data_IF_702886113464
#
_entry.id   IF_702886113464
#
_cell.length_a   1.000
_cell.length_b   1.000
_cell.length_c   1.000
_cell.angle_alpha   90.00
_cell.angle_beta   90.00
_cell.angle_gamma   90.00
#
_symmetry.space_group_name_H-M   'P 1'
#
loop_
_entity.id
_entity.type
_entity.pdbx_description
1 polymer ?
#
# COMPACT_ATOMS: atom_id res chain seq x y z
N UNK A 1 29.64 8.98 -16.39
CA UNK A 1 28.28 7.97 -16.72
C UNK A 1 27.78 8.56 -15.41
N UNK A 2 26.41 8.45 -15.72
CA UNK A 2 25.36 8.49 -14.51
C UNK A 2 24.44 6.80 -14.51
N UNK A 3 24.69 6.50 -13.47
CA UNK A 3 23.56 5.28 -12.85
C UNK A 3 22.07 5.59 -12.41
N UNK A 4 21.14 4.85 -13.32
CA UNK A 4 19.65 5.26 -12.82
C UNK A 4 19.60 3.55 -12.49
N UNK A 5 18.69 3.81 -11.10
CA UNK A 5 17.96 2.73 -10.89
C UNK A 5 16.38 2.35 -11.56
N UNK A 6 15.69 1.29 -11.36
CA UNK A 6 14.36 0.97 -12.11
C UNK A 6 13.60 1.76 -11.68
N UNK A 7 13.53 2.31 -10.42
CA UNK A 7 12.52 3.20 -9.38
C UNK A 7 12.53 4.57 -10.54
N UNK A 8 13.82 5.11 -10.91
CA UNK A 8 14.38 6.49 -11.46
C UNK A 8 13.35 6.21 -12.74
N UNK A 9 14.08 4.93 -14.01
CA UNK A 9 13.28 5.17 -14.65
C UNK A 9 11.61 4.70 -14.62
N UNK A 10 10.80 3.79 -14.03
CA UNK A 10 9.75 3.78 -13.71
C UNK A 10 9.02 5.79 -13.74
N UNK A 11 9.79 6.17 -12.80
CA UNK A 11 9.21 7.50 -12.52
C UNK A 11 9.79 8.51 -14.12
N UNK A 12 10.54 8.26 -14.69
CA UNK A 12 10.63 8.91 -15.96
C UNK A 12 9.81 8.57 -16.77
N UNK A 13 9.42 7.42 -16.71
CA UNK A 13 8.55 6.82 -17.67
C UNK A 13 6.82 7.60 -17.53
N UNK A 14 6.56 7.42 -16.34
CA UNK A 14 5.41 8.21 -16.13
C UNK A 14 4.96 9.75 -16.16
N UNK A 15 6.53 10.68 -16.20
CA UNK A 15 6.72 11.59 -16.54
C UNK A 15 6.38 11.86 -17.99
N UNK A 16 7.24 11.13 -18.51
CA UNK A 16 6.99 11.39 -20.28
C UNK A 16 5.65 11.06 -20.57
N UNK A 17 4.41 9.72 -20.01
CA UNK A 17 3.54 9.87 -20.05
C UNK A 17 2.50 11.13 -19.71
N UNK A 18 2.68 11.68 -19.05
CA UNK A 18 1.78 13.28 -18.26
C UNK A 18 2.05 14.40 -18.97
N UNK A 19 3.17 14.18 -19.62
CA UNK A 19 3.59 15.71 -19.94
C UNK A 19 3.40 15.65 -21.53
N UNK A 20 3.21 14.31 -22.03
CA UNK A 20 3.46 14.66 -23.52
C UNK A 20 2.91 13.20 -24.42
N UNK A 21 2.15 13.09 -23.48
CA UNK A 21 0.94 10.90 -23.47
C UNK A 21 1.56 10.30 -24.60
N UNK A 22 2.74 10.00 -24.23
CA UNK A 22 3.70 9.12 -25.28
C UNK A 22 4.32 7.68 -23.98
N UNK A 23 3.87 6.97 -24.56
CA UNK A 23 4.47 5.70 -23.78
C UNK A 23 5.93 5.44 -24.20
N UNK A 24 6.97 5.53 -23.12
CA UNK A 24 8.29 5.03 -23.58
C UNK A 24 8.42 3.35 -22.95
N UNK A 25 8.89 2.75 -23.66
CA UNK A 25 10.03 1.81 -22.73
C UNK A 25 10.94 1.96 -21.42
N UNK A 26 11.09 1.13 -21.11
CA UNK A 26 12.20 1.55 -19.86
C UNK A 26 13.46 1.82 -20.47
N UNK A 27 13.81 1.03 -21.39
CA UNK A 27 15.43 1.14 -22.03
C UNK A 27 15.33 2.95 -22.93
N UNK A 28 14.02 3.20 -23.18
CA UNK A 28 13.86 4.66 -23.55
C UNK A 28 13.71 5.90 -22.54
N UNK A 29 13.20 5.39 -21.41
CA UNK A 29 13.29 6.56 -20.74
C UNK A 29 14.52 6.52 -19.98
N UNK A 30 15.25 5.53 -19.82
CA UNK A 30 16.75 5.82 -18.90
C UNK A 30 17.59 6.96 -19.10
N UNK A 31 17.37 7.68 -20.32
CA UNK A 31 17.94 9.18 -20.45
C UNK A 31 17.43 10.04 -19.85
N UNK A 32 16.30 9.98 -19.78
CA UNK A 32 15.20 11.05 -18.84
C UNK A 32 15.56 10.97 -17.56
N UNK A 33 15.71 10.04 -16.96
CA UNK A 33 15.99 9.49 -15.66
C UNK A 33 17.37 10.21 -15.51
N UNK A 34 18.23 9.81 -16.37
CA UNK A 34 19.86 10.18 -16.14
C UNK A 34 19.98 11.60 -16.09
N UNK A 35 19.33 12.07 -17.09
CA UNK A 35 19.26 13.52 -16.84
C UNK A 35 18.81 14.23 -16.24
N UNK A 36 17.64 13.92 -15.44
CA UNK A 36 17.06 14.49 -14.19
C UNK A 36 18.24 13.94 -12.95
N UNK A 37 18.60 12.78 -12.56
CA UNK A 37 19.87 12.86 -11.81
C UNK A 37 20.92 13.86 -11.88
N UNK A 38 21.63 13.69 -13.51
CA UNK A 38 22.49 14.85 -13.38
C UNK A 38 22.02 16.32 -13.57
N UNK A 39 20.88 16.88 -13.64
CA UNK A 39 20.49 18.02 -13.43
C UNK A 39 21.16 18.68 -11.62
N UNK A 40 20.21 17.72 -11.05
CA UNK A 40 19.91 17.59 -9.66
C UNK A 40 21.48 17.50 -8.96
N UNK A 41 22.38 17.43 -9.26
CA UNK A 41 23.84 16.68 -8.84
C UNK A 41 24.66 18.28 -9.28
N UNK A 42 23.94 18.51 -10.19
CA UNK A 42 25.12 19.56 -10.76
C UNK A 42 24.46 21.18 -10.38
N UNK A 43 22.84 21.00 -9.99
CA UNK A 43 22.28 22.26 -9.35
C UNK A 43 22.24 23.01 -11.13
N UNK A 44 22.12 22.81 -11.94
CA UNK A 44 21.76 23.14 -13.37
C UNK A 44 20.56 24.03 -12.79
N UNK A 45 20.61 25.18 -13.71
CA UNK A 45 19.55 26.23 -13.74
C UNK A 45 19.46 27.05 -15.31
N UNK A 46 18.34 27.07 -15.58
CA UNK A 46 18.16 27.97 -16.65
C UNK A 46 19.10 27.37 -17.80
N UNK A 47 19.16 26.04 -18.04
CA UNK A 47 19.53 25.36 -19.33
C UNK A 47 18.62 25.14 -20.26
N UNK A 48 18.60 24.90 -21.25
CA UNK A 48 17.95 23.85 -22.47
C UNK A 48 19.05 22.60 -22.69
N UNK A 49 17.81 21.68 -22.25
CA UNK A 49 18.74 20.58 -21.98
C UNK A 49 17.37 19.25 -23.14
N UNK A 50 18.49 18.24 -24.07
CA UNK A 50 17.39 17.99 -24.24
C UNK A 50 18.12 15.99 -23.95
N UNK A 51 17.23 15.05 -23.99
CA UNK A 51 17.64 13.82 -24.36
C UNK A 51 16.62 13.23 -25.39
N UNK A 52 16.97 11.53 -25.58
CA UNK A 52 16.47 11.18 -26.91
C UNK A 52 15.92 9.91 -26.17
N UNK A 53 14.29 9.99 -26.43
CA UNK A 53 13.56 8.90 -26.31
C UNK A 53 13.51 7.62 -27.33
N UNK A 54 13.99 6.55 -27.21
CA UNK A 54 14.96 5.70 -28.13
C UNK A 54 13.70 4.69 -28.36
N UNK A 55 13.12 4.36 -27.49
CA UNK A 55 11.71 3.41 -28.01
C UNK A 55 10.61 3.33 -27.26
N UNK A 56 9.52 2.43 -28.15
CA UNK A 56 8.27 2.25 -26.99
C UNK A 56 7.59 0.97 -27.26
N UNK A 57 8.37 -0.09 -26.85
CA UNK A 57 8.13 -1.77 -27.54
C UNK A 57 8.33 -2.10 -25.80
N UNK A 58 6.80 -1.96 -25.53
CA UNK A 58 5.93 -1.69 -24.11
C UNK A 58 4.76 -2.88 -24.02
N UNK A 59 4.99 -3.95 -23.35
CA UNK A 59 3.87 -4.61 -23.01
C UNK A 59 3.04 -4.21 -21.96
N UNK A 60 2.00 -4.65 -21.84
CA UNK A 60 1.27 -4.41 -20.23
C UNK A 60 1.63 -5.51 -19.21
N UNK A 61 2.51 -6.14 -19.06
CA UNK A 61 2.94 -6.52 -17.86
C UNK A 61 3.95 -5.45 -17.46
N UNK A 62 4.80 -4.79 -18.45
CA UNK A 62 5.94 -3.41 -18.15
C UNK A 62 5.46 -2.58 -17.82
N UNK A 63 3.83 -1.73 -18.17
CA UNK A 63 3.08 -1.19 -17.91
C UNK A 63 2.71 -0.74 -16.19
N UNK A 64 1.91 -2.36 -15.90
CA UNK A 64 1.73 -3.07 -14.54
C UNK A 64 3.16 -2.68 -13.58
N UNK A 65 3.80 -3.20 -14.05
CA UNK A 65 5.48 -3.15 -12.85
C UNK A 65 5.90 -1.45 -13.06
N UNK A 66 5.95 -0.92 -13.74
CA UNK A 66 5.91 1.03 -13.69
C UNK A 66 5.08 1.69 -12.76
N UNK A 67 3.72 0.93 -13.07
CA UNK A 67 2.51 1.52 -12.40
C UNK A 67 2.33 1.74 -10.66
N UNK A 68 3.27 0.44 -10.59
CA UNK A 68 3.63 -0.13 -8.89
C UNK A 68 4.86 0.57 -8.21
N UNK A 69 5.82 1.00 -9.23
CA UNK A 69 7.29 1.65 -9.10
C UNK A 69 7.41 3.08 -8.97
N UNK A 70 6.44 3.50 -9.91
CA UNK A 70 6.58 5.11 -10.29
C UNK A 70 6.52 5.79 -9.01
N UNK A 71 5.49 5.55 -8.25
CA UNK A 71 5.49 6.37 -7.26
C UNK A 71 6.86 6.47 -5.90
N UNK A 72 6.89 5.70 -6.03
CA UNK A 72 8.38 4.88 -5.21
C UNK A 72 9.46 5.92 -5.75
N UNK A 73 9.80 5.78 -6.98
CA UNK A 73 11.02 6.46 -7.87
C UNK A 73 10.79 7.89 -7.88
N UNK A 74 9.53 8.51 -7.50
CA UNK A 74 8.86 9.71 -7.32
C UNK A 74 9.25 10.60 -5.81
N UNK A 75 9.49 9.53 -4.99
CA UNK A 75 10.05 9.69 -3.63
C UNK A 75 8.16 9.96 -2.63
N UNK A 76 7.24 9.60 -3.49
CA UNK A 76 5.44 9.82 -3.17
C UNK A 76 4.95 8.51 -2.78
N UNK A 77 5.64 7.73 -2.59
CA UNK A 77 5.41 6.51 -1.03
C UNK A 77 6.15 6.12 -0.63
N UNK A 78 5.98 6.14 0.48
CA UNK A 78 6.72 5.18 1.11
C UNK A 78 6.01 3.94 1.85
N UNK A 79 7.11 3.05 1.98
CA UNK A 79 6.34 1.35 2.18
C UNK A 79 6.89 0.78 3.75
N UNK A 80 6.26 1.09 4.35
CA UNK A 80 6.61 0.82 6.15
C UNK A 80 6.45 -0.62 6.74
N UNK A 81 7.07 -1.22 7.36
CA UNK A 81 6.65 -2.42 8.48
C UNK A 81 6.90 -1.90 9.61
N UNK A 82 5.68 -1.49 10.63
CA UNK A 82 4.96 -1.34 11.73
C UNK A 82 4.90 -2.65 12.75
N UNK A 83 5.44 -2.25 13.44
CA UNK A 83 5.17 -3.43 14.69
C UNK A 83 3.86 -2.94 15.62
N UNK A 84 2.64 -3.57 15.80
CA UNK A 84 1.64 -2.99 16.75
C UNK A 84 1.59 -3.95 17.68
N UNK A 85 0.16 -3.68 18.73
CA UNK A 85 0.04 -4.50 19.59
C UNK A 85 -1.20 -5.25 18.93
N UNK A 86 -1.01 -6.76 19.27
CA UNK A 86 -2.22 -7.76 18.90
C UNK A 86 -3.49 -7.33 19.90
N UNK A 87 -4.10 -6.26 19.50
CA UNK A 87 -5.50 -5.78 20.85
C UNK A 87 -6.02 -5.45 19.74
N UNK A 88 -7.61 -5.36 20.50
CA UNK A 88 -8.74 -4.35 19.66
C UNK A 88 -8.29 -2.53 19.44
N UNK A 89 -8.39 -2.05 18.36
CA UNK A 89 -8.21 -0.94 18.13
C UNK A 89 -6.79 -0.14 17.93
N UNK A 90 -5.96 -1.75 17.65
CA UNK A 90 -4.33 -1.09 17.43
C UNK A 90 -4.45 -0.67 15.93
N UNK A 91 -4.86 -1.38 15.11
CA UNK A 91 -5.52 -0.15 13.77
C UNK A 91 -5.85 1.06 13.78
N UNK A 92 -6.83 1.22 14.78
CA UNK A 92 -7.31 2.58 14.73
C UNK A 92 -6.46 3.48 15.39
N UNK A 93 -5.89 3.02 16.27
CA UNK A 93 -4.84 4.26 17.32
C UNK A 93 -3.76 4.14 15.87
N UNK A 94 -3.28 3.22 15.09
CA UNK A 94 -2.34 3.54 14.16
C UNK A 94 -2.18 4.66 13.14
N UNK A 95 -3.74 4.11 12.81
CA UNK A 95 -4.74 5.25 11.65
C UNK A 95 -4.70 6.69 11.94
N UNK A 96 -5.21 6.86 13.68
CA UNK A 96 -4.83 8.14 13.72
C UNK A 96 -3.35 8.96 14.06
N UNK A 97 -2.73 8.04 14.35
CA UNK A 97 -1.45 8.90 13.72
C UNK A 97 -0.56 9.09 12.52
N UNK A 98 -1.29 8.28 11.46
CA UNK A 98 -0.95 8.61 9.78
C UNK A 98 -1.97 10.07 9.71
N UNK A 99 -2.99 9.98 10.57
CA UNK A 99 -4.21 11.36 10.21
C UNK A 99 -4.80 11.04 8.64
N UNK A 100 -4.95 12.15 8.19
CA UNK A 100 -5.35 12.43 6.75
C UNK A 100 -4.13 12.03 5.64
N UNK A 101 -3.36 11.37 5.82
CA UNK A 101 -2.81 10.78 4.99
C UNK A 101 -3.47 9.65 3.84
N UNK A 102 -3.25 9.60 3.08
CA UNK A 102 -4.06 8.28 1.78
C UNK A 102 -2.89 7.18 2.23
N UNK A 103 -3.49 6.07 2.92
CA UNK A 103 -3.10 4.60 3.00
C UNK A 103 -3.44 4.19 1.29
N UNK A 104 -1.91 3.58 0.71
CA UNK A 104 -1.79 2.97 -0.14
C UNK A 104 -2.07 1.67 -0.46
N UNK A 105 -1.40 1.42 0.89
CA UNK A 105 -1.68 -0.91 0.85
C UNK A 105 -1.52 -0.84 2.70
N UNK A 106 -2.31 -1.81 2.88
CA UNK A 106 -2.48 -2.14 4.03
C UNK A 106 -2.75 -3.80 4.44
N UNK A 107 -1.54 -4.11 4.69
CA UNK A 107 -1.43 -6.13 5.03
C UNK A 107 -1.15 -6.29 6.29
N UNK A 108 -2.07 -6.81 7.02
CA UNK A 108 -2.08 -7.44 8.08
C UNK A 108 -3.01 -9.01 7.90
N UNK A 109 -2.02 -9.99 8.85
CA UNK A 109 -2.55 -11.15 9.44
C UNK A 109 -1.95 -11.58 10.69
N UNK A 110 -3.08 -12.11 11.36
CA UNK A 110 -3.13 -12.15 12.83
C UNK A 110 -2.13 -13.79 12.99
N UNK A 111 -0.91 -13.52 13.79
CA UNK A 111 0.30 -14.68 13.63
C UNK A 111 0.72 -14.75 14.86
N UNK A 112 0.58 -13.84 16.27
CA UNK A 112 0.92 -14.25 17.30
C UNK A 112 0.08 -13.27 18.34
N UNK A 113 0.04 -13.93 19.45
CA UNK A 113 -1.12 -13.16 20.03
C UNK A 113 -0.83 -11.83 20.72
N UNK A 114 0.97 -11.62 20.86
CA UNK A 114 0.93 -10.27 21.40
C UNK A 114 1.17 -9.28 20.62
N UNK A 115 2.24 -9.72 19.26
CA UNK A 115 2.47 -8.18 18.90
C UNK A 115 2.12 -8.98 16.81
N UNK A 116 1.80 -7.83 16.26
CA UNK A 116 1.73 -8.39 14.97
C UNK A 116 2.46 -7.43 13.77
N UNK A 117 3.47 -8.10 12.78
CA UNK A 117 3.54 -6.57 11.87
C UNK A 117 2.98 -6.42 10.76
N UNK A 118 2.69 -4.99 10.29
CA UNK A 118 1.65 -4.48 9.63
C UNK A 118 2.87 -4.13 8.43
N UNK A 119 2.08 -4.22 7.03
CA UNK A 119 2.62 -3.97 5.95
C UNK A 119 1.98 -2.42 5.43
N UNK A 120 2.66 -1.59 5.78
CA UNK A 120 2.00 -0.24 5.21
C UNK A 120 2.36 0.56 4.02
N UNK A 121 1.52 1.16 2.76
CA UNK A 121 2.24 1.67 1.81
C UNK A 121 1.54 3.17 2.27
N UNK A 122 2.10 4.24 2.66
CA UNK A 122 1.84 5.64 2.70
C UNK A 122 2.02 6.74 1.42
N UNK A 123 1.50 7.39 1.11
CA UNK A 123 1.10 8.66 -0.02
C UNK A 123 2.11 9.57 0.83
N UNK A 124 3.11 9.94 0.33
CA UNK A 124 3.73 11.49 1.17
C UNK A 124 4.27 12.53 -0.05
N UNK A 125 4.65 13.36 0.23
CA UNK A 125 4.76 14.64 -0.61
C UNK A 125 6.73 14.83 -1.01
N UNK A 126 7.47 14.16 -0.19
CA UNK A 126 8.56 13.65 -0.17
C UNK A 126 9.40 12.82 0.74
N UNK A 127 10.94 12.73 0.48
CA UNK A 127 11.48 12.20 1.81
C UNK A 127 11.61 13.09 2.95
N UNK A 128 11.07 13.90 2.83
CA UNK A 128 10.61 15.01 4.46
C UNK A 128 9.55 14.33 5.21
N UNK A 129 8.70 14.49 4.41
CA UNK A 129 7.75 14.11 5.17
C UNK A 129 7.49 12.58 5.12
N UNK A 130 8.50 11.18 5.22
CA UNK A 130 8.42 9.91 5.53
C UNK A 130 9.65 10.07 6.41
N UNK A 131 10.25 10.89 6.92
CA UNK A 131 11.34 11.35 7.85
C UNK A 131 9.64 11.34 8.88
N UNK A 132 9.31 12.24 9.15
CA UNK A 132 7.93 12.92 10.05
C UNK A 132 7.21 11.35 10.55
N UNK A 133 6.96 10.69 9.30
CA UNK A 133 5.98 9.67 9.56
C UNK A 133 6.64 8.82 10.47
N UNK A 134 7.98 8.14 9.89
CA UNK A 134 8.33 7.44 11.01
C UNK A 134 8.59 8.21 12.51
N UNK A 135 9.16 9.00 12.44
CA UNK A 135 9.52 9.96 14.02
C UNK A 135 7.93 9.70 14.90
N UNK A 136 6.85 10.27 13.69
CA UNK A 136 5.92 10.58 14.55
C UNK A 136 5.45 8.94 15.39
N UNK A 137 5.60 7.91 14.53
CA UNK A 137 5.45 6.28 14.74
C UNK A 137 6.17 5.99 15.79
N UNK A 138 7.79 6.25 15.71
CA UNK A 138 8.33 6.02 17.32
C UNK A 138 8.16 6.36 18.18
N UNK A 139 7.41 7.85 18.62
CA UNK A 139 7.24 8.92 18.75
C UNK A 139 6.39 8.23 20.00
N UNK A 140 5.24 7.96 18.95
CA UNK A 140 4.04 6.52 19.96
C UNK A 140 4.74 5.45 20.07
N UNK A 141 5.51 4.93 20.04
CA UNK A 141 6.00 3.37 20.36
C UNK A 141 5.85 2.37 19.56
N UNK A 142 5.73 2.89 18.90
CA UNK A 142 5.65 1.81 17.54
C UNK A 142 6.82 1.56 16.81
N UNK A 143 7.47 0.03 16.88
CA UNK A 143 8.86 -0.03 15.92
C UNK A 143 8.91 0.02 14.48
N UNK A 144 9.36 0.67 13.98
CA UNK A 144 9.19 0.78 12.26
C UNK A 144 10.41 0.75 11.47
N UNK A 145 10.19 -0.03 10.71
CA UNK A 145 11.02 0.00 9.51
C UNK A 145 10.71 0.59 8.17
N UNK A 146 11.85 1.12 7.74
CA UNK A 146 11.63 1.62 6.35
C UNK A 146 11.88 0.63 5.57
N UNK A 147 11.10 0.10 4.48
CA UNK A 147 11.03 -0.65 3.39
C UNK A 147 10.68 -0.39 2.03
N UNK A 148 10.80 1.79 2.33
CA UNK A 148 11.00 2.46 0.76
C UNK A 148 11.56 1.82 -0.26
N UNK A 149 13.30 1.52 0.03
CA UNK A 149 14.15 1.18 -0.57
C UNK A 149 14.34 -0.17 -0.67
N UNK A 150 13.71 -1.08 -0.33
CA UNK A 150 13.72 -2.86 0.01
C UNK A 150 13.35 -3.37 -1.22
N UNK A 151 14.10 -3.91 -2.26
CA UNK A 151 12.96 -4.54 -3.53
C UNK A 151 12.54 -5.74 -2.82
N UNK A 152 12.85 -6.65 -2.00
CA UNK A 152 12.09 -7.45 -1.71
C UNK A 152 10.67 -7.26 -1.16
N UNK A 153 10.48 -6.24 -0.47
CA UNK A 153 9.32 -5.45 -0.30
C UNK A 153 8.73 -5.09 -1.30
N UNK A 154 8.97 -3.97 -2.24
CA UNK A 154 8.33 -3.61 -3.57
C UNK A 154 7.89 -4.61 -4.66
N UNK A 155 8.71 -5.89 -4.30
CA UNK A 155 8.59 -7.31 -5.64
C UNK A 155 7.86 -8.27 -5.09
N UNK A 156 7.42 -8.31 -3.89
CA UNK A 156 7.35 -9.63 -3.27
C UNK A 156 6.15 -9.48 -1.99
N UNK A 157 6.40 -8.87 -1.29
CA UNK A 157 5.99 -8.74 0.07
C UNK A 157 4.34 -7.83 0.35
N UNK A 158 4.35 -6.88 -0.73
CA UNK A 158 3.36 -5.98 -0.68
C UNK A 158 2.20 -6.92 -1.64
N UNK A 159 2.15 -8.08 -1.79
CA UNK A 159 1.64 -9.07 -2.90
C UNK A 159 0.85 -10.52 -1.71
N UNK A 160 1.51 -10.21 -0.70
CA UNK A 160 1.50 -11.08 0.28
C UNK A 160 0.07 -11.16 1.21
N UNK A 161 -1.11 -11.88 1.11
CA UNK A 161 -1.98 -11.51 2.28
C UNK A 161 -1.67 -12.14 3.24
N UNK A 162 -1.21 -13.20 3.53
CA UNK A 162 -0.26 -13.54 4.72
C UNK A 162 -0.72 -15.39 4.58
N UNK A 163 -0.42 -15.64 5.53
CA UNK A 163 -1.03 -17.80 5.92
C UNK A 163 -2.08 -17.71 6.29
N UNK A 164 -1.75 -18.85 6.86
CA UNK A 164 -3.25 -19.66 7.94
C UNK A 164 -2.73 -19.10 9.67
N UNK A 165 -4.40 -18.31 10.20
CA UNK A 165 -4.05 -17.92 11.37
C UNK A 165 -4.18 -19.36 12.35
N UNK A 166 -3.83 -20.18 12.54
CA UNK A 166 -3.95 -21.39 14.03
C UNK A 166 -4.27 -21.34 14.99
N UNK A 167 -3.91 -19.70 15.77
CA UNK A 167 -5.16 -19.67 16.93
C UNK A 167 -6.62 -19.52 16.54
N UNK A 168 -6.69 -19.00 15.80
CA UNK A 168 -8.29 -18.80 15.01
C UNK A 168 -8.82 -19.81 15.24
N UNK A 169 -9.94 -19.85 15.86
CA UNK A 169 -10.79 -21.27 15.72
C UNK A 169 -11.89 -21.30 14.89
N UNK A 170 -12.63 -19.73 14.55
CA UNK A 170 -13.75 -19.36 13.88
C UNK A 170 -13.64 -18.26 13.43
N UNK A 171 -13.55 -17.84 12.37
CA UNK A 171 -13.21 -16.63 11.39
C UNK A 171 -14.22 -16.59 10.21
N UNK A 172 -14.49 -15.48 10.22
CA UNK A 172 -15.66 -15.00 9.09
C UNK A 172 -14.96 -14.14 7.78
N UNK A 173 -14.69 -14.02 6.81
CA UNK A 173 -13.80 -13.44 5.69
C UNK A 173 -14.95 -12.69 4.37
N UNK A 174 -14.79 -11.39 4.80
CA UNK A 174 -15.49 -10.41 3.84
C UNK A 174 -15.06 -9.69 2.83
N UNK A 175 -15.48 -9.44 1.29
CA UNK A 175 -14.89 -8.72 0.49
C UNK A 175 -15.87 -7.35 0.85
N UNK A 176 -15.18 -6.50 0.76
CA UNK A 176 -15.89 -4.55 0.49
C UNK A 176 -15.34 -3.92 -0.75
N UNK A 177 -16.10 -3.16 -1.21
CA UNK A 177 -16.06 -2.19 -2.28
C UNK A 177 -15.90 -1.10 -1.12
N UNK A 178 -14.76 -0.44 -1.45
CA UNK A 178 -14.19 0.87 -0.70
C UNK A 178 -13.87 2.26 -1.70
N UNK A 179 -14.76 3.20 -1.30
CA UNK A 179 -14.34 4.65 -1.93
C UNK A 179 -12.81 4.68 -1.36
N UNK A 180 -11.66 4.62 -2.54
CA UNK A 180 -10.86 5.46 -2.58
C UNK A 180 -10.38 6.86 -1.90
N UNK A 181 -11.00 7.36 -0.72
CA UNK A 181 -10.80 8.48 -0.44
C UNK A 181 -9.95 9.22 1.21
N UNK A 182 -9.19 10.29 0.80
CA UNK A 182 -8.77 10.42 2.12
C UNK A 182 -9.77 10.07 3.34
N UNK A 183 -8.56 9.51 4.58
CA UNK A 183 -9.79 9.05 5.67
C UNK A 183 -10.59 8.15 5.57
N UNK A 184 -10.92 7.57 4.60
CA UNK A 184 -12.31 6.47 4.27
C UNK A 184 -11.58 5.22 5.35
N UNK A 185 -10.69 4.64 5.41
CA UNK A 185 -10.12 3.50 6.25
C UNK A 185 -10.25 3.89 7.66
N UNK A 186 -9.57 5.45 8.31
CA UNK A 186 -10.11 5.78 9.24
C UNK A 186 -11.37 5.52 9.86
N UNK A 187 -12.31 5.83 9.13
CA UNK A 187 -13.61 5.87 9.65
C UNK A 187 -14.12 4.03 9.12
N UNK A 188 -13.77 3.42 8.17
CA UNK A 188 -13.94 2.28 8.49
C UNK A 188 -13.36 1.42 9.29
N UNK A 189 -12.42 1.83 10.45
CA UNK A 189 -12.08 1.15 11.50
C UNK A 189 -12.44 1.60 12.79
N UNK A 190 -13.13 2.59 12.71
CA UNK A 190 -13.68 3.32 13.53
C UNK A 190 -15.18 2.64 13.84
N UNK A 191 -15.34 2.27 12.95
CA UNK A 191 -16.71 1.68 13.07
C UNK A 191 -16.75 0.13 13.64
N UNK A 192 -15.41 -0.15 13.47
CA UNK A 192 -15.05 -1.50 13.45
C UNK A 192 -14.49 -2.13 15.11
N UNK A 193 -14.27 -1.25 16.13
CA UNK A 193 -13.28 -1.33 16.80
C UNK A 193 -14.21 -2.31 18.09
N UNK A 194 -15.27 -2.80 17.59
CA UNK A 194 -15.66 -3.76 18.81
C UNK A 194 -15.30 -5.31 17.69
N UNK A 195 -14.87 -5.15 16.68
CA UNK A 195 -14.69 -6.97 16.21
C UNK A 195 -13.15 -6.74 16.27
N UNK A 196 -12.64 -8.22 16.20
CA UNK A 196 -11.35 -8.21 15.88
C UNK A 196 -11.16 -8.74 15.28
N UNK A 197 -10.69 -8.17 14.43
CA UNK A 197 -10.01 -7.84 12.88
C UNK A 197 -8.30 -8.72 12.80
N UNK A 198 -8.82 -10.51 11.93
CA UNK A 198 -7.29 -11.03 11.87
C UNK A 198 -6.62 -11.14 10.63
N UNK A 199 -7.41 -10.38 10.39
CA UNK A 199 -7.03 -10.14 8.11
C UNK A 199 -7.50 -8.96 8.39
N UNK A 200 -6.52 -8.18 7.09
CA UNK A 200 -7.04 -7.16 7.16
C UNK A 200 -6.11 -7.28 5.46
N UNK A 201 -6.50 -7.05 4.13
CA UNK A 201 -5.71 -6.52 2.43
C UNK A 201 -6.33 -5.39 2.08
N UNK A 202 -5.71 -4.63 2.44
CA UNK A 202 -6.02 -3.23 1.35
C UNK A 202 -4.84 -3.01 0.36
N UNK A 203 -5.66 -2.45 -0.87
CA UNK A 203 -4.20 -2.13 -1.51
C UNK A 203 -5.81 -0.96 -2.85
N UNK A 204 -4.72 0.18 -2.77
CA UNK A 204 -5.27 0.93 -3.65
C UNK A 204 -5.26 0.98 -5.57
N UNK A 205 -6.02 0.74 -6.32
CA UNK A 205 -5.83 0.15 -7.10
C UNK A 205 -5.86 1.68 -8.49
N UNK A 206 -5.91 2.67 -7.95
CA UNK A 206 -6.02 4.30 -8.71
C UNK A 206 -7.76 4.28 -9.69
N UNK A 207 -8.59 3.64 -8.63
CA UNK A 207 -9.83 4.15 -9.33
C UNK A 207 -10.57 4.28 -8.32
N UNK A 208 -12.25 4.91 -8.44
CA UNK A 208 -12.47 5.79 -7.49
C UNK A 208 -13.09 4.81 -6.04
N UNK A 209 -13.09 3.20 -6.47
CA UNK A 209 -13.43 2.32 -5.76
C UNK A 209 -12.26 1.13 -5.75
N UNK A 210 -11.63 0.90 -4.04
CA UNK A 210 -10.49 -0.39 -4.03
C UNK A 210 -11.46 -1.18 -3.31
N UNK A 211 -10.53 -1.97 -3.23
CA UNK A 211 -11.11 -4.00 -2.70
C UNK A 211 -10.65 -3.67 -1.56
N UNK A 212 -11.28 -4.23 -0.18
CA UNK A 212 -10.63 -4.79 1.22
C UNK A 212 -10.95 -6.30 1.56
N UNK A 213 -10.28 -6.65 1.28
CA UNK A 213 -10.57 -8.55 2.06
C UNK A 213 -10.52 -8.19 3.79
N UNK A 214 -11.13 -8.44 4.63
CA UNK A 214 -10.94 -8.58 6.26
C UNK A 214 -11.63 -9.24 6.45
N UNK A 215 -10.42 -10.44 7.30
CA UNK A 215 -11.74 -11.20 8.46
C UNK A 215 -11.78 -11.04 10.19
N UNK A 216 -12.54 -11.47 10.23
CA UNK A 216 -12.91 -11.37 11.60
C UNK A 216 -12.83 -12.93 12.67
N UNK A 217 -12.40 -12.84 13.57
CA UNK A 217 -12.13 -14.13 14.71
C UNK A 217 -13.34 -13.31 15.38
N UNK A 218 -14.42 -14.84 15.57
CA UNK A 218 -15.69 -14.15 16.35
C UNK A 218 -15.82 -15.71 16.95
N UNK A 219 -17.24 -15.59 17.61
CA UNK A 219 -17.62 -16.80 18.90
C UNK A 219 -18.66 -17.44 17.75
N UNK A 220 -19.65 -18.21 17.81
CA UNK A 220 -20.28 -18.94 17.14
C UNK A 220 -21.83 -18.26 17.65
N UNK A 221 -22.58 -17.73 16.51
CA UNK A 221 -23.24 -16.30 17.00
C UNK A 221 -22.97 -15.35 16.46
N UNK A 222 -22.05 -14.22 16.64
CA UNK A 222 -21.96 -13.23 16.50
C UNK A 222 -21.92 -12.43 15.35
N UNK A 223 -21.90 -13.76 14.04
CA UNK A 223 -22.40 -13.50 12.51
C UNK A 223 -23.32 -12.37 12.33
N UNK A 224 -24.74 -12.43 12.82
CA UNK A 224 -25.71 -11.96 12.87
C UNK A 224 -25.58 -10.31 13.04
N UNK A 225 -24.80 -10.37 14.37
CA UNK A 225 -24.52 -8.63 14.92
C UNK A 225 -23.68 -8.10 14.24
N UNK A 226 -22.49 -9.13 13.65
CA UNK A 226 -21.13 -8.52 12.51
C UNK A 226 -22.13 -7.56 11.45
N UNK A 227 -22.81 -8.69 10.53
CA UNK A 227 -23.25 -8.55 9.82
C UNK A 227 -24.39 -6.97 9.62
N UNK A 228 -25.50 -6.70 11.13
CA UNK A 228 -25.93 -5.69 11.31
C UNK A 228 -24.78 -4.66 10.90
N UNK A 229 -23.74 -4.51 11.80
CA UNK A 229 -22.59 -3.65 12.15
C UNK A 229 -22.19 -3.11 10.50
N UNK A 230 -22.04 -3.79 9.64
CA UNK A 230 -21.72 -4.00 8.58
C UNK A 230 -22.63 -3.53 7.13
N UNK A 231 -23.65 -3.69 7.31
CA UNK A 231 -24.61 -3.18 6.74
C UNK A 231 -25.23 -1.61 7.10
N UNK A 232 -24.44 -1.46 8.68
CA UNK A 232 -24.46 0.24 9.07
C UNK A 232 -23.40 0.81 8.21
N UNK A 233 -22.85 0.30 8.25
CA UNK A 233 -21.17 1.01 7.05
C UNK A 233 -21.54 1.72 6.05
N UNK A 234 -22.68 0.99 5.28
CA UNK A 234 -23.27 1.41 4.15
C UNK A 234 -22.38 1.56 3.03
N UNK A 235 -21.51 0.55 3.14
CA UNK A 235 -20.53 -0.28 1.95
C UNK A 235 -21.03 -1.23 1.58
N UNK A 236 -21.07 -1.56 0.28
CA UNK A 236 -21.05 -3.10 -0.12
C UNK A 236 -20.14 -4.28 0.20
N UNK A 237 -20.33 -5.27 0.56
CA UNK A 237 -19.64 -6.35 1.34
C UNK A 237 -20.23 -7.58 0.98
N UNK A 238 -19.64 -8.72 0.82
CA UNK A 238 -19.87 -10.20 0.62
C UNK A 238 -19.25 -10.73 2.02
N UNK A 239 -20.11 -11.83 2.09
CA UNK A 239 -19.63 -12.89 2.70
C UNK A 239 -18.61 -13.66 1.98
N UNK A 240 -17.25 -13.66 1.61
CA UNK A 240 -16.27 -14.76 1.11
C UNK A 240 -16.02 -15.74 1.47
N UNK A 241 -16.16 -16.45 2.77
CA UNK A 241 -15.84 -17.54 3.67
C UNK A 241 -15.77 -18.60 3.28
N UNK A 242 -16.35 -18.66 2.25
CA UNK A 242 -16.56 -20.61 1.34
C UNK A 242 -16.29 -20.23 -0.05
N UNK A 243 -15.37 -19.08 -0.29
CA UNK A 243 -14.15 -19.00 -1.36
C UNK A 243 -13.17 -20.30 -1.65
N UNK A 244 -12.82 -20.93 -2.19
CA UNK A 244 -11.84 -21.76 -2.34
C UNK A 244 -10.67 -21.66 -2.26
N UNK A 245 -10.15 -20.18 -2.47
CA UNK A 245 -8.85 -19.20 -2.29
C UNK A 245 -8.85 -19.56 -0.63
N UNK A 246 -9.97 -18.58 -0.25
CA UNK A 246 -9.57 -18.70 1.39
C UNK A 246 -9.60 -19.90 2.32
N UNK A 247 -10.29 -21.17 1.53
CA UNK A 247 -10.35 -22.24 2.16
C UNK A 247 -9.03 -23.15 1.56
N UNK A 248 -8.36 -22.90 0.82
CA UNK A 248 -6.84 -23.41 0.47
C UNK A 248 -5.89 -22.89 1.31
N UNK A 249 -5.73 -21.43 1.30
CA UNK A 249 -4.87 -20.56 1.48
C UNK A 249 -4.63 -19.86 2.20
N UNK A 250 -5.61 -19.54 3.24
CA UNK A 250 -5.97 -18.39 4.41
C UNK A 250 -6.58 -19.25 5.41
N UNK A 251 -7.62 -20.15 5.56
CA UNK A 251 -7.95 -21.27 6.52
C UNK A 251 -7.53 -22.00 7.16
#
# INVERSE_FOLDING_TARGET
MVLVDNDEICASMKLIFENVRAISEPSGATSLAGLKKYVKEHQLQDKNLACILSGANVNFHTLRFVSERCEIGEKREALLAVTIAEQKGSFLKFCEILGNRAVTEFNYRHSDDKQACIFVGVRISGSAEKVEIIKDLQQNGYDVADLSDDDIAKTHIRYMVGGRASSIQYEQLYSFEFPEQKGALLKFLQMLTNWDISLFHYRAHGADYGDILAAFALNRGDEVELNRHLEQLGYRFQNVSESPAYQYFLK
#
